data_IF_863631547991
#
_entry.id   IF_863631547991
#
_cell.length_a   1.000
_cell.length_b   1.000
_cell.length_c   1.000
_cell.angle_alpha   90.00
_cell.angle_beta   90.00
_cell.angle_gamma   90.00
#
_symmetry.space_group_name_H-M   'P 1'
#
loop_
_entity.id
_entity.type
_entity.pdbx_description
1 polymer ?
#
# COMPACT_ATOMS: atom_id res chain seq x y z
N UNK A 1 13.77 1.10 26.73
CA UNK A 1 12.45 0.47 26.13
C UNK A 1 12.75 0.23 24.90
N UNK A 2 13.53 -0.81 24.31
CA UNK A 2 13.28 -1.26 23.19
C UNK A 2 12.09 -2.34 22.98
N UNK A 3 11.50 -1.13 21.86
CA UNK A 3 10.09 -1.91 21.62
C UNK A 3 10.94 -3.12 20.29
N UNK A 4 10.78 -4.01 20.66
CA UNK A 4 11.12 -5.57 19.92
C UNK A 4 10.21 -5.21 18.51
N UNK A 5 9.99 -4.56 17.74
CA UNK A 5 9.78 -4.69 16.49
C UNK A 5 10.40 -5.66 15.47
N UNK A 6 9.59 -6.65 15.65
CA UNK A 6 9.88 -7.84 14.51
C UNK A 6 9.76 -6.83 13.16
N UNK A 7 10.56 -7.43 12.61
CA UNK A 7 11.78 -7.07 11.26
C UNK A 7 10.08 -6.94 10.21
N UNK A 8 9.84 -5.37 9.63
CA UNK A 8 8.83 -5.37 8.42
C UNK A 8 8.67 -6.03 7.56
N UNK A 9 7.89 -6.80 7.15
CA UNK A 9 6.93 -7.62 5.87
C UNK A 9 7.26 -6.79 4.95
N UNK A 10 8.29 -7.15 3.71
CA UNK A 10 8.60 -6.07 2.35
C UNK A 10 8.23 -7.00 1.45
N UNK A 11 7.29 -6.42 0.45
CA UNK A 11 6.92 -6.81 -1.47
C UNK A 11 7.84 -6.03 -1.83
N UNK A 12 7.40 -6.00 -3.42
CA UNK A 12 8.42 -5.11 -4.65
C UNK A 12 7.67 -3.45 -4.24
N UNK A 13 6.51 -3.73 -3.78
CA UNK A 13 6.00 -2.72 -4.15
C UNK A 13 4.69 -2.11 -2.94
N UNK A 14 5.31 -3.30 -1.66
CA UNK A 14 4.85 -2.62 -0.32
C UNK A 14 5.54 -2.91 0.92
N UNK A 15 5.30 -2.43 1.85
CA UNK A 15 6.01 -2.67 2.73
C UNK A 15 4.69 -2.91 3.96
N UNK A 16 4.57 -3.79 4.99
CA UNK A 16 3.98 -4.34 6.25
C UNK A 16 4.78 -4.21 7.30
N UNK A 17 4.31 -3.07 8.36
CA UNK A 17 5.10 -3.22 9.44
C UNK A 17 3.76 -2.84 10.73
N UNK A 18 4.30 -3.47 11.90
CA UNK A 18 3.58 -3.66 12.56
C UNK A 18 3.71 -1.73 13.78
N UNK A 19 2.28 -1.58 13.97
CA UNK A 19 2.06 -0.28 15.02
C UNK A 19 1.03 -0.82 16.46
N UNK A 20 1.11 0.22 17.65
CA UNK A 20 0.62 0.16 18.40
C UNK A 20 -0.80 -0.53 18.59
N UNK A 21 -1.41 -0.62 17.50
CA UNK A 21 -3.04 -1.46 17.48
C UNK A 21 -3.29 -1.80 16.22
N UNK A 22 -2.35 -1.44 15.81
CA UNK A 22 -2.62 -1.84 13.93
C UNK A 22 -1.86 -2.36 13.67
N UNK A 23 -1.80 -3.36 12.23
CA UNK A 23 -1.14 -3.68 11.09
C UNK A 23 -1.14 -2.49 9.79
N UNK A 24 0.41 -1.71 9.67
CA UNK A 24 0.05 -1.05 8.77
C UNK A 24 0.47 -1.33 7.29
N UNK A 25 -0.05 -1.09 5.99
CA UNK A 25 0.58 -1.59 5.10
C UNK A 25 0.59 -0.11 4.09
N UNK A 26 1.72 -0.08 3.47
CA UNK A 26 2.13 1.18 2.86
C UNK A 26 2.56 0.78 1.36
N UNK A 27 2.02 1.65 0.62
CA UNK A 27 2.37 1.17 -0.83
C UNK A 27 3.58 1.99 -0.80
N UNK A 28 4.63 1.62 -1.66
CA UNK A 28 5.78 1.88 -2.11
C UNK A 28 5.74 2.68 -3.30
N UNK A 29 4.68 2.15 -4.30
CA UNK A 29 4.71 3.67 -5.28
C UNK A 29 4.39 4.76 -4.86
N UNK A 30 3.51 4.53 -4.10
CA UNK A 30 3.80 6.31 -3.68
C UNK A 30 4.27 6.65 -2.51
N UNK A 31 5.46 6.41 -2.47
CA UNK A 31 6.82 7.07 -1.82
C UNK A 31 6.61 8.40 -1.91
N UNK A 32 6.80 9.29 -0.97
CA UNK A 32 6.76 10.67 -1.62
C UNK A 32 5.39 11.81 -1.48
N UNK A 33 4.62 11.01 -1.60
CA UNK A 33 3.44 11.72 -1.90
C UNK A 33 2.95 12.21 -0.52
N UNK A 34 2.19 13.36 -0.37
CA UNK A 34 2.04 14.07 0.86
C UNK A 34 0.30 13.46 1.33
N UNK A 35 0.53 12.67 2.23
CA UNK A 35 -1.06 12.54 3.21
C UNK A 35 -1.62 13.42 2.94
N UNK A 36 -2.81 13.96 2.51
CA UNK A 36 -4.15 15.08 2.51
C UNK A 36 -4.78 14.71 3.10
N UNK A 37 -5.40 13.65 3.46
CA UNK A 37 -6.44 13.15 4.07
C UNK A 37 -6.39 11.48 4.78
N UNK A 38 -6.96 11.47 6.29
CA UNK A 38 -7.23 10.16 6.69
C UNK A 38 -8.68 9.66 6.74
N UNK A 39 -8.91 8.43 6.26
CA UNK A 39 -10.73 8.32 6.57
C UNK A 39 -10.80 6.79 6.05
N UNK A 40 -11.57 6.36 6.47
CA UNK A 40 -11.68 4.91 6.07
C UNK A 40 -11.87 4.81 4.40
N UNK A 41 -11.30 3.10 4.04
CA UNK A 41 -11.07 3.02 3.16
C UNK A 41 -12.44 2.21 2.20
N UNK A 42 -13.40 2.05 1.45
CA UNK A 42 -14.26 1.87 1.02
C UNK A 42 -14.28 -0.03 0.68
N UNK A 43 -12.88 0.27 -0.02
CA UNK A 43 -12.62 -1.25 -0.15
C UNK A 43 -12.04 -2.57 0.66
N UNK A 44 -11.92 -1.87 1.96
CA UNK A 44 -11.45 -2.52 2.74
C UNK A 44 -11.80 -2.45 4.21
N UNK A 45 -12.82 -1.21 4.32
CA UNK A 45 -13.41 -1.12 5.46
C UNK A 45 -12.40 -0.56 6.75
N UNK A 46 -11.08 -0.12 6.28
CA UNK A 46 -9.98 0.24 7.24
C UNK A 46 -9.64 1.96 7.68
N UNK A 47 -9.34 2.25 8.21
CA UNK A 47 -8.50 3.75 8.28
C UNK A 47 -7.43 3.94 6.82
N UNK A 48 -7.22 4.62 6.24
CA UNK A 48 -6.65 5.11 5.48
C UNK A 48 -6.21 6.25 5.21
N UNK A 49 -4.59 6.88 5.16
CA UNK A 49 -3.64 7.84 4.71
C UNK A 49 -4.22 8.27 3.16
N UNK A 50 -4.76 8.87 2.65
CA UNK A 50 -4.73 9.46 1.32
C UNK A 50 -4.12 10.27 0.61
N UNK A 51 -3.45 10.32 -0.28
CA UNK A 51 -3.06 11.55 -0.96
C UNK A 51 -3.70 12.01 -2.67
N UNK A 52 -2.95 12.99 -3.12
CA UNK A 52 -3.45 13.26 -3.92
C UNK A 52 -2.85 13.44 -5.50
N UNK A 53 -3.08 12.41 -6.40
CA UNK A 53 -2.17 13.23 -8.02
C UNK A 53 -2.79 13.55 -8.54
N UNK A 54 -2.12 14.46 -9.34
CA UNK A 54 -2.70 14.79 -10.61
C UNK A 54 -2.36 14.11 -11.98
N UNK A 55 -3.55 14.21 -12.38
CA UNK A 55 -3.31 13.31 -14.01
C UNK A 55 -2.91 14.49 -14.99
N UNK A 56 -2.89 14.20 -16.18
CA UNK A 56 -2.11 15.23 -17.58
C UNK A 56 -2.74 16.30 -17.83
N UNK A 57 -4.48 16.26 -17.28
CA UNK A 57 -5.28 16.85 -17.23
C UNK A 57 -5.56 18.06 -16.36
N UNK A 58 -4.62 18.03 -14.39
CA UNK A 58 -4.56 18.45 -13.38
C UNK A 58 -5.81 18.41 -13.00
N UNK A 59 -6.56 17.13 -12.91
CA UNK A 59 -7.68 16.23 -12.45
C UNK A 59 -6.98 15.76 -10.89
N UNK A 60 -7.58 16.11 -9.99
CA UNK A 60 -6.71 15.56 -8.99
C UNK A 60 -7.46 14.10 -8.32
N UNK A 61 -6.94 12.78 -8.66
CA UNK A 61 -7.04 11.41 -8.51
C UNK A 61 -6.75 11.32 -6.45
N UNK A 62 -8.03 10.91 -5.99
CA UNK A 62 -7.39 10.39 -4.68
C UNK A 62 -6.45 8.90 -4.54
N UNK A 63 -6.23 8.88 -3.80
CA UNK A 63 -5.00 7.14 -4.19
C UNK A 63 -4.81 6.65 -2.42
N UNK A 64 -5.28 5.74 -2.11
CA UNK A 64 -4.42 5.18 -0.63
C UNK A 64 -2.96 5.07 -0.65
N UNK A 65 -2.41 5.34 0.22
CA UNK A 65 -0.71 5.73 0.30
C UNK A 65 -0.64 4.50 1.43
N UNK A 66 -1.36 4.32 2.68
CA UNK A 66 -1.17 3.64 3.37
C UNK A 66 -2.48 3.06 4.56
N UNK A 67 -2.82 2.11 4.44
CA UNK A 67 -4.00 1.33 5.42
C UNK A 67 -3.50 0.78 6.99
N UNK A 68 -4.77 0.88 7.60
CA UNK A 68 -4.59 0.82 8.97
C UNK A 68 -5.28 -0.53 9.62
N UNK A 69 -4.72 -1.55 9.65
CA UNK A 69 -5.53 -3.01 9.78
C UNK A 69 -5.39 -3.02 11.43
N UNK A 70 -7.10 -3.17 12.32
CA UNK A 70 -6.81 -3.18 13.58
C UNK A 70 -6.60 -4.75 13.71
N UNK A 71 -5.64 -4.71 14.27
CA UNK A 71 -5.21 -6.01 14.92
C UNK A 71 -6.10 -6.77 16.03
N UNK A 72 -7.58 -6.27 16.18
CA UNK A 72 -8.68 -6.83 16.96
C UNK A 72 -9.85 -7.56 15.61
N UNK A 73 -9.17 -7.45 14.91
CA UNK A 73 -10.06 -7.91 13.31
C UNK A 73 -9.01 -8.57 12.15
N UNK A 74 -7.73 -7.99 12.25
CA UNK A 74 -6.85 -8.75 11.20
C UNK A 74 -5.64 -9.06 11.78
N UNK A 75 -5.14 -10.43 11.35
CA UNK A 75 -4.25 -11.09 11.14
C UNK A 75 -2.59 -10.73 10.29
N UNK A 76 -1.79 -11.21 10.48
CA UNK A 76 -0.70 -10.36 9.55
C UNK A 76 -0.69 -11.52 8.15
N UNK A 77 -1.44 -12.40 8.13
CA UNK A 77 -1.70 -13.47 6.88
C UNK A 77 -2.76 -12.84 6.03
N UNK A 78 -3.54 -12.30 6.87
CA UNK A 78 -4.79 -11.29 6.14
C UNK A 78 -4.17 -10.34 5.57
N UNK A 79 -3.67 -9.43 6.00
CA UNK A 79 -2.94 -7.87 5.52
C UNK A 79 -2.10 -8.51 4.49
N UNK A 80 -1.08 -9.45 4.60
CA UNK A 80 -0.28 -9.93 3.57
C UNK A 80 -1.15 -10.82 2.08
N UNK A 81 -1.85 -11.31 2.61
CA UNK A 81 -2.63 -11.52 0.82
C UNK A 81 -3.21 -10.17 0.24
N UNK A 82 -3.42 -9.21 0.93
CA UNK A 82 -4.36 -8.16 0.58
C UNK A 82 -2.99 -7.46 -0.45
N UNK A 83 -2.21 -7.20 0.92
CA UNK A 83 -0.49 -6.49 0.19
C UNK A 83 -0.13 -7.46 -1.37
N UNK A 84 -0.17 -8.98 -1.15
CA UNK A 84 0.18 -9.69 -2.26
C UNK A 84 -0.47 -9.55 -3.27
N UNK A 85 -1.83 -9.72 -3.26
CA UNK A 85 -3.05 -8.70 -4.55
C UNK A 85 -2.45 -7.21 -4.72
N UNK A 86 -2.30 -6.03 -4.42
CA UNK A 86 -1.82 -5.16 -4.87
C UNK A 86 -0.45 -5.08 -5.72
N UNK A 87 0.66 -6.03 -5.17
CA UNK A 87 2.05 -6.14 -5.80
C UNK A 87 1.58 -7.05 -6.96
N UNK A 88 0.95 -8.14 -7.39
CA UNK A 88 0.52 -8.73 -8.48
C UNK A 88 -0.33 -8.12 -9.41
N UNK A 89 -1.33 -7.02 -8.93
CA UNK A 89 -1.70 -6.24 -9.80
C UNK A 89 -0.70 -4.84 -10.39
N UNK A 90 0.33 -4.43 -9.92
CA UNK A 90 1.03 -3.86 -10.34
C UNK A 90 2.00 -4.19 -10.95
N UNK A 91 2.68 -5.13 -10.64
CA UNK A 91 3.29 -6.51 -11.60
C UNK A 91 2.70 -6.79 -13.11
N UNK A 92 1.48 -6.86 -12.59
CA UNK A 92 0.84 -6.88 -14.27
C UNK A 92 0.54 -5.51 -15.30
N UNK A 93 0.63 -4.37 -14.11
CA UNK A 93 0.37 -3.12 -15.29
C UNK A 93 1.77 -2.85 -15.46
N UNK A 94 2.88 -3.69 -14.75
CA UNK A 94 4.90 -2.96 -15.27
C UNK A 94 4.22 -3.90 -16.88
N UNK A 95 4.13 -5.76 -16.55
CA UNK A 95 4.47 -6.24 -17.81
C UNK A 95 3.86 -5.62 -18.81
N UNK A 96 1.97 -5.17 -18.56
CA UNK A 96 1.47 -4.79 -19.69
C UNK A 96 2.24 -3.27 -20.42
N UNK A 97 3.13 -2.74 -19.56
CA UNK A 97 3.23 -1.37 -20.31
C UNK A 97 5.00 -1.57 -20.37
N UNK A 98 5.57 -2.58 -20.58
CA UNK A 98 6.63 -2.74 -20.52
C UNK A 98 6.42 -4.26 -21.56
N UNK A 99 5.82 -4.21 -23.25
CA UNK A 99 6.10 -5.46 -23.73
C UNK A 99 7.67 -5.31 -23.53
N UNK A 100 8.11 -6.85 -23.35
CA UNK A 100 9.59 -7.24 -23.54
C UNK A 100 10.25 -6.87 -24.38
N UNK A 101 11.00 -6.31 -24.38
CA UNK A 101 11.70 -5.95 -25.95
C UNK A 101 13.18 -6.98 -25.64
N UNK A 102 12.51 -7.98 -25.72
CA UNK A 102 13.58 -9.25 -25.92
C UNK A 102 14.12 -9.02 -27.05
N UNK A 103 15.11 -7.93 -27.51
CA UNK A 103 15.71 -7.92 -28.36
C UNK A 103 17.25 -6.95 -27.75
N UNK A 104 17.94 -8.06 -27.47
CA UNK A 104 19.37 -8.57 -28.03
C UNK A 104 20.01 -9.50 -27.01
#
# INVERSE_FOLDING_TARGET
MQADRSPPIKGKFYFIYDDSLNLVLEDKTKRGLEVRERNNDDKYNVDADKGMIHDMDGIGHKVGIRWYFPKSRYQVEDVIKIAEEMDARYKAIQEMTCPDDDNS
#
